data_IF_744463256278
#
_entry.id   IF_744463256278
#
_cell.length_a   1.000
_cell.length_b   1.000
_cell.length_c   1.000
_cell.angle_alpha   90.00
_cell.angle_beta   90.00
_cell.angle_gamma   90.00
#
_symmetry.space_group_name_H-M   'P 1'
#
loop_
_entity.id
_entity.type
_entity.pdbx_description
1 polymer ?
#
# COMPACT_ATOMS: atom_id res chain seq x y z
N UNK A 1 17.55 13.14 -10.89
CA UNK A 1 16.73 12.06 -9.97
C UNK A 1 15.59 12.98 -9.52
N UNK A 2 14.52 13.20 -10.42
CA UNK A 2 13.44 13.68 -9.27
C UNK A 2 13.15 12.89 -7.98
N UNK A 3 13.39 13.40 -7.12
CA UNK A 3 13.23 12.74 -5.55
C UNK A 3 11.88 12.81 -5.46
N UNK A 4 11.91 11.48 -4.45
CA UNK A 4 10.28 11.33 -3.97
C UNK A 4 9.89 12.72 -2.79
N UNK A 5 10.57 12.95 -2.10
CA UNK A 5 10.53 14.51 -1.74
C UNK A 5 9.69 15.87 -2.65
N UNK A 6 10.72 15.47 -4.32
CA UNK A 6 9.58 16.42 -4.95
C UNK A 6 8.09 16.19 -5.01
N UNK A 7 8.30 15.07 -5.02
CA UNK A 7 6.81 14.86 -5.30
C UNK A 7 6.03 14.88 -4.04
N UNK A 8 6.52 14.35 -2.98
CA UNK A 8 6.07 14.73 -1.56
C UNK A 8 5.51 16.13 -1.07
N UNK A 9 6.27 16.66 -1.60
CA UNK A 9 6.04 18.41 -1.08
C UNK A 9 4.96 19.31 -2.38
N UNK A 10 5.11 18.27 -3.93
CA UNK A 10 4.53 19.01 -4.65
C UNK A 10 3.23 18.60 -4.21
N UNK A 11 2.82 17.07 -3.67
CA UNK A 11 1.46 16.99 -2.94
C UNK A 11 1.09 17.77 -1.62
N UNK A 12 1.79 18.13 -1.03
CA UNK A 12 1.33 18.98 0.08
C UNK A 12 0.96 20.35 -0.08
N UNK A 13 2.13 20.76 -1.46
CA UNK A 13 1.48 22.14 -1.79
C UNK A 13 0.12 22.20 -2.70
N UNK A 14 -0.06 21.15 -3.79
CA UNK A 14 -1.52 21.50 -4.24
C UNK A 14 -2.34 21.05 -3.05
N UNK A 15 -2.49 20.35 -2.62
CA UNK A 15 -3.60 20.71 -0.90
C UNK A 15 -3.61 22.05 -0.47
N UNK A 16 -2.60 22.75 -0.24
CA UNK A 16 -3.46 24.57 0.05
C UNK A 16 -3.42 24.76 -1.07
N UNK A 17 -3.41 25.04 -2.11
CA UNK A 17 -3.58 25.92 -3.08
C UNK A 17 -4.98 25.76 -3.61
N UNK A 18 -5.35 24.56 -3.59
CA UNK A 18 -7.08 24.17 -4.00
C UNK A 18 -7.83 24.41 -3.42
N UNK A 19 -7.68 24.37 -2.09
CA UNK A 19 -9.16 24.51 -1.15
C UNK A 19 -10.44 23.11 -1.03
N UNK A 20 -9.97 22.31 -2.35
CA UNK A 20 -10.87 20.98 -2.68
C UNK A 20 -10.36 19.80 -0.98
N UNK A 21 -10.83 19.22 -0.52
CA UNK A 21 -10.95 18.55 0.52
C UNK A 21 -11.19 16.88 -0.41
N UNK A 22 -10.31 16.56 -1.64
CA UNK A 22 -9.91 15.68 -2.30
C UNK A 22 -8.31 15.35 -2.37
N UNK A 23 -7.77 14.36 -1.61
CA UNK A 23 -6.76 13.80 -0.80
C UNK A 23 -6.66 12.61 -2.31
N UNK A 24 -6.91 12.89 -3.74
CA UNK A 24 -6.86 12.10 -5.06
C UNK A 24 -5.45 11.80 -5.27
N UNK A 25 -4.95 10.49 -6.11
CA UNK A 25 -3.77 10.53 -6.98
C UNK A 25 -4.65 11.78 -8.41
N UNK A 26 -3.84 12.61 -8.55
CA UNK A 26 -4.00 13.03 -9.75
C UNK A 26 -3.80 12.46 -10.87
N UNK A 27 -4.37 12.03 -11.86
CA UNK A 27 -4.35 11.05 -13.38
C UNK A 27 -3.01 11.34 -13.82
N UNK A 28 -2.55 12.40 -13.89
CA UNK A 28 -0.57 13.10 -14.20
C UNK A 28 0.27 12.04 -13.30
N UNK A 29 0.17 11.51 -12.33
CA UNK A 29 0.99 10.84 -11.42
C UNK A 29 1.03 9.31 -12.40
N UNK A 30 -0.06 8.47 -12.65
CA UNK A 30 -0.24 7.54 -12.81
C UNK A 30 -0.03 7.51 -14.89
N UNK A 31 -0.28 8.42 -15.61
CA UNK A 31 -0.05 8.75 -16.66
C UNK A 31 1.84 8.87 -17.17
N UNK A 32 2.13 9.71 -15.98
CA UNK A 32 3.55 9.90 -16.04
C UNK A 32 4.56 8.05 -15.73
N UNK A 33 3.51 7.17 -15.35
CA UNK A 33 4.18 5.94 -15.56
C UNK A 33 4.94 5.65 -14.10
N UNK A 34 5.17 6.13 -12.87
CA UNK A 34 5.95 6.70 -11.88
C UNK A 34 5.91 5.39 -11.15
N UNK A 35 4.49 4.68 -11.15
CA UNK A 35 4.25 3.27 -10.23
C UNK A 35 5.28 2.23 -10.35
N UNK A 36 5.81 2.13 -12.01
CA UNK A 36 6.56 0.94 -11.72
C UNK A 36 8.06 1.29 -11.41
N UNK A 37 8.60 2.28 -11.52
CA UNK A 37 9.72 2.22 -11.08
C UNK A 37 10.15 2.50 -9.33
N UNK A 38 9.04 2.90 -9.06
CA UNK A 38 8.75 3.16 -7.52
C UNK A 38 9.11 1.94 -7.08
N UNK A 39 8.05 0.86 -7.40
CA UNK A 39 8.33 -0.54 -7.16
C UNK A 39 9.63 -1.50 -7.48
N UNK A 40 10.27 -1.10 -8.39
CA UNK A 40 11.61 -1.14 -8.68
C UNK A 40 12.37 -0.61 -7.66
N UNK A 41 12.11 0.56 -7.56
CA UNK A 41 12.62 1.07 -6.24
C UNK A 41 12.68 0.49 -4.49
N UNK A 42 11.59 0.02 -3.96
CA UNK A 42 11.21 -0.74 -3.62
C UNK A 42 11.70 -2.22 -2.93
N UNK A 43 12.17 -2.90 -4.63
CA UNK A 43 12.71 -3.83 -4.43
C UNK A 43 14.26 -4.06 -4.50
N UNK A 44 14.62 -3.31 -5.11
CA UNK A 44 16.17 -2.94 -5.47
C UNK A 44 17.17 -1.94 -5.12
N UNK A 45 16.20 -1.14 -4.54
CA UNK A 45 17.13 0.09 -3.86
C UNK A 45 17.63 -0.05 -2.42
N UNK A 46 18.24 0.75 -1.68
CA UNK A 46 18.65 1.22 -0.48
C UNK A 46 17.64 1.52 0.53
N UNK A 47 17.44 0.79 1.82
CA UNK A 47 17.24 1.11 2.91
C UNK A 47 16.13 2.39 3.00
N UNK A 48 16.88 3.11 2.75
CA UNK A 48 16.00 4.97 2.91
C UNK A 48 15.61 5.15 1.60
N UNK A 49 15.76 4.74 0.60
CA UNK A 49 15.12 5.20 -0.65
C UNK A 49 13.98 3.75 -0.42
N UNK A 50 14.23 2.63 -0.05
CA UNK A 50 12.80 1.48 0.11
C UNK A 50 11.43 2.71 0.95
N UNK A 51 12.33 3.21 2.45
CA UNK A 51 11.20 3.72 2.91
C UNK A 51 10.43 4.79 2.66
N UNK A 52 10.79 5.96 1.73
CA UNK A 52 10.33 6.93 0.92
C UNK A 52 9.49 6.54 -0.49
N UNK A 53 9.77 5.18 -1.00
CA UNK A 53 9.00 4.54 -2.42
C UNK A 53 7.80 3.49 -1.33
N UNK A 54 7.82 3.20 -0.08
CA UNK A 54 6.69 2.71 0.44
C UNK A 54 5.47 3.53 0.97
N UNK A 55 6.57 4.84 1.74
CA UNK A 55 5.51 6.24 1.67
C UNK A 55 4.41 6.52 0.44
N UNK A 56 5.33 7.00 -0.30
CA UNK A 56 4.92 7.13 -1.58
C UNK A 56 4.07 6.44 -2.06
N UNK A 57 3.93 4.76 -2.03
CA UNK A 57 2.49 3.92 -2.22
C UNK A 57 1.61 3.84 -1.84
N UNK A 58 1.99 3.77 -0.24
CA UNK A 58 0.67 4.13 1.15
C UNK A 58 -0.21 5.19 0.72
N UNK A 59 0.95 6.51 0.58
CA UNK A 59 -0.14 7.38 0.44
C UNK A 59 -1.01 7.65 -1.11
N UNK A 60 -0.23 7.03 -2.09
CA UNK A 60 -1.24 6.77 -3.36
C UNK A 60 -2.47 5.71 -3.37
N UNK A 61 -2.52 4.61 -2.32
CA UNK A 61 -3.51 3.96 -2.07
C UNK A 61 -4.32 4.57 -1.16
N UNK A 62 -4.14 5.50 -0.44
CA UNK A 62 -5.05 6.37 0.39
C UNK A 62 -6.06 7.27 -0.23
N UNK A 63 -5.47 8.05 -1.20
CA UNK A 63 -5.94 9.10 -2.30
C UNK A 63 -6.34 8.50 -3.51
N UNK A 64 -5.84 7.33 -3.57
CA UNK A 64 -6.60 6.59 -5.56
C UNK A 64 -8.44 6.41 -5.33
N UNK A 65 -8.38 6.35 -6.42
CA UNK A 65 -9.70 5.92 -7.22
C UNK A 65 -9.28 4.28 -7.07
N UNK A 66 -10.57 2.89 -6.80
CA UNK A 66 -10.47 1.93 -6.76
C UNK A 66 -9.65 1.35 -8.00
N UNK A 67 -9.79 2.14 -9.46
CA UNK A 67 -9.55 1.62 -10.78
C UNK A 67 -7.59 2.10 -10.60
N UNK A 68 -7.07 2.96 -10.00
CA UNK A 68 -5.80 3.46 -9.91
C UNK A 68 -5.12 2.07 -8.25
N UNK A 69 -5.71 1.89 -7.47
CA UNK A 69 -5.39 1.11 -6.72
C UNK A 69 -4.94 -0.40 -7.13
N UNK A 70 -6.09 -0.72 -8.15
CA UNK A 70 -6.23 -1.76 -8.82
C UNK A 70 -5.10 -2.01 -9.77
N UNK A 71 -4.70 -0.77 -10.31
CA UNK A 71 -3.80 -0.63 -11.10
C UNK A 71 -2.50 -1.03 -10.55
N UNK A 72 -1.74 -0.34 -9.53
CA UNK A 72 -1.36 -0.14 -8.51
C UNK A 72 -0.89 -1.35 -7.70
N UNK A 73 -1.62 -2.18 -7.57
CA UNK A 73 -1.42 -3.72 -6.92
C UNK A 73 -0.96 -4.84 -8.41
N UNK A 74 -1.39 -4.28 -9.66
CA UNK A 74 -1.40 -5.42 -10.62
C UNK A 74 0.48 -4.92 -10.93
N UNK A 75 0.83 -3.66 -11.02
CA UNK A 75 2.05 -3.64 -10.78
C UNK A 75 3.34 -4.28 -10.05
N UNK A 76 2.30 -5.14 -8.88
CA UNK A 76 3.63 -6.07 -7.70
C UNK A 76 3.90 -5.38 -7.18
N UNK A 77 2.98 -4.22 -7.06
CA UNK A 77 3.49 -3.60 -5.24
C UNK A 77 3.40 -4.34 -3.79
N UNK A 78 2.45 -5.65 -3.75
CA UNK A 78 2.26 -6.20 -2.84
C UNK A 78 3.74 -6.45 -2.12
N UNK A 79 4.22 -7.43 -2.79
CA UNK A 79 5.51 -8.35 -2.21
C UNK A 79 6.49 -7.51 -1.58
N UNK A 80 6.97 -6.72 -2.80
CA UNK A 80 7.97 -5.68 -1.45
C UNK A 80 7.58 -4.67 -0.44
N UNK A 81 5.95 -4.59 -0.28
CA UNK A 81 4.94 -4.34 1.25
C UNK A 81 5.69 -4.90 1.96
N UNK A 82 5.06 -6.67 1.72
CA UNK A 82 5.16 -7.31 2.45
C UNK A 82 6.73 -7.86 2.94
N UNK A 83 7.83 -7.61 1.78
CA UNK A 83 8.86 -7.72 2.69
C UNK A 83 8.99 -6.63 3.55
N UNK A 84 8.52 -5.79 3.54
CA UNK A 84 9.13 -4.32 4.61
C UNK A 84 8.18 -4.36 5.91
N UNK A 85 7.47 -5.21 6.08
CA UNK A 85 6.97 -5.65 7.46
C UNK A 85 7.49 -6.11 8.86
N UNK A 86 8.81 -6.80 8.38
CA UNK A 86 9.64 -7.20 9.01
C UNK A 86 10.54 -5.99 9.71
N UNK A 87 10.33 -4.96 9.28
CA UNK A 87 10.88 -4.25 9.85
C UNK A 87 10.85 -3.47 11.02
N UNK A 88 12.37 -3.13 11.56
CA UNK A 88 12.18 -2.82 12.71
C UNK A 88 11.65 -1.57 12.88
N UNK A 89 11.90 -0.21 11.97
CA UNK A 89 10.99 0.96 12.09
C UNK A 89 9.39 0.82 12.21
N UNK A 90 8.45 1.08 13.24
CA UNK A 90 7.45 1.11 13.61
C UNK A 90 6.54 1.67 12.60
N UNK A 91 6.82 2.86 12.13
CA UNK A 91 6.37 3.84 10.84
C UNK A 91 6.15 3.36 9.76
N UNK A 92 7.49 2.98 9.74
CA UNK A 92 7.45 1.79 8.04
C UNK A 92 6.47 0.71 7.89
N UNK A 93 6.29 0.01 9.19
CA UNK A 93 5.24 -1.14 9.01
C UNK A 93 4.09 -0.60 9.36
N UNK A 94 3.49 0.24 9.85
CA UNK A 94 2.37 1.16 9.72
C UNK A 94 2.12 1.69 8.64
N UNK A 95 3.05 2.30 7.98
CA UNK A 95 2.94 3.19 6.48
C UNK A 95 2.30 1.49 5.44
N UNK A 96 3.28 0.43 5.82
CA UNK A 96 3.02 -1.01 4.38
C UNK A 96 1.91 -1.30 4.73
N UNK A 97 1.02 -1.79 6.50
CA UNK A 97 -0.23 -1.70 6.96
C UNK A 97 -1.07 -1.25 6.06
N UNK A 98 -0.95 -0.40 5.82
CA UNK A 98 -1.92 0.44 5.44
C UNK A 98 -2.37 0.57 3.83
N UNK A 99 -0.86 0.46 3.28
CA UNK A 99 -1.22 0.23 1.86
C UNK A 99 -1.88 -1.20 1.52
N UNK A 100 -1.40 -2.03 2.23
CA UNK A 100 -1.98 -3.28 2.58
C UNK A 100 -3.69 -3.36 2.59
N UNK A 101 -3.89 -2.37 3.62
CA UNK A 101 -5.39 -2.57 3.95
C UNK A 101 -6.03 -1.92 2.95
N UNK A 102 -5.62 -0.90 2.09
CA UNK A 102 -6.72 -0.16 0.98
C UNK A 102 -6.24 -1.44 -0.27
N UNK A 103 -5.47 -1.64 -0.59
CA UNK A 103 -5.58 -2.84 -1.68
C UNK A 103 -6.16 -3.76 -1.15
N UNK A 104 -6.23 -4.56 0.31
CA UNK A 104 -7.47 -5.50 0.06
C UNK A 104 -9.00 -4.74 0.25
N UNK A 105 -8.87 -3.83 0.77
CA UNK A 105 -10.59 -3.11 0.65
C UNK A 105 -11.16 -2.88 -0.70
N UNK A 106 -10.01 -2.72 -2.10
CA UNK A 106 -10.12 -2.86 -3.00
C UNK A 106 -10.69 -4.10 -3.34
N UNK A 107 -9.84 -4.77 -2.98
CA UNK A 107 -10.02 -6.52 -3.19
C UNK A 107 -11.77 -7.31 -3.09
N UNK A 108 -11.89 -6.78 -1.55
CA UNK A 108 -13.36 -6.79 -0.97
C UNK A 108 -14.63 -6.51 -1.86
N UNK A 109 -14.19 -4.92 -2.13
CA UNK A 109 -14.94 -4.31 -3.11
C UNK A 109 -15.49 -5.26 -4.47
N UNK A 110 -14.35 -5.65 -4.81
CA UNK A 110 -14.53 -6.06 -6.37
C UNK A 110 -14.99 -7.65 -6.16
N UNK A 111 -14.94 -8.22 -5.34
CA UNK A 111 -15.76 -9.69 -4.58
C UNK A 111 -16.92 -9.26 -4.07
N UNK A 112 -17.24 -8.26 -3.48
CA UNK A 112 -18.83 -7.82 -3.69
C UNK A 112 -19.70 -7.36 -4.89
N UNK A 113 -18.68 -7.09 -5.88
CA UNK A 113 -19.13 -6.72 -6.95
C UNK A 113 -19.09 -7.81 -7.98
N UNK A 114 -18.76 -9.31 -7.72
CA UNK A 114 -18.83 -10.47 -8.19
C UNK A 114 -17.87 -10.38 -9.37
N UNK A 115 -17.21 -9.65 -9.51
CA UNK A 115 -15.41 -9.54 -9.91
C UNK A 115 -14.79 -11.07 -9.55
N UNK A 116 -14.01 -11.14 -10.15
CA UNK A 116 -12.54 -12.39 -9.46
C UNK A 116 -13.40 -13.57 -9.09
N UNK A 117 -14.20 -14.18 -9.56
CA UNK A 117 -15.14 -15.36 -8.65
C UNK A 117 -15.43 -15.25 -7.45
N UNK A 118 -15.67 -13.89 -7.17
CA UNK A 118 -16.40 -13.59 -5.51
C UNK A 118 -14.65 -13.83 -4.26
N UNK A 119 -13.44 -13.68 -5.48
CA UNK A 119 -12.68 -14.25 -4.07
C UNK A 119 -11.54 -12.75 -4.55
N UNK A 120 -10.91 -12.84 -3.21
CA UNK A 120 -10.19 -11.00 -3.13
C UNK A 120 -9.17 -12.25 -3.78
N UNK A 121 -8.68 -11.53 -5.25
CA UNK A 121 -7.27 -11.84 -5.36
C UNK A 121 -5.98 -10.88 -4.89
N UNK A 122 -5.75 -9.83 -4.45
CA UNK A 122 -4.88 -9.73 -3.37
C UNK A 122 -4.82 -10.26 -2.03
N UNK A 123 -5.81 -10.44 -1.51
CA UNK A 123 -5.79 -11.56 -0.28
C UNK A 123 -4.94 -12.93 -0.74
N UNK A 124 -5.20 -13.30 -2.08
CA UNK A 124 -4.23 -15.02 -2.30
C UNK A 124 -2.90 -14.11 -2.62
N UNK A 125 -2.22 -12.78 -3.46
CA UNK A 125 -1.28 -12.46 -3.62
C UNK A 125 -0.58 -12.16 -1.89
N UNK A 126 -1.16 -11.86 -1.30
CA UNK A 126 -0.57 -11.63 0.29
C UNK A 126 0.20 -12.65 0.87
N UNK A 127 -1.01 -13.68 0.82
CA UNK A 127 -0.55 -14.94 1.32
C UNK A 127 0.77 -15.85 0.80
N UNK A 128 0.32 -15.70 -0.93
CA UNK A 128 1.49 -16.34 -1.97
C UNK A 128 3.05 -15.20 -1.08
N UNK A 129 3.11 -14.07 -1.00
CA UNK A 129 4.42 -13.54 -0.71
C UNK A 129 4.62 -13.68 1.36
N UNK A 130 4.08 -14.54 1.63
CA UNK A 130 4.39 -14.86 3.13
C UNK A 130 4.01 -13.88 3.90
N UNK A 131 3.13 -12.80 3.43
CA UNK A 131 2.76 -11.77 4.10
C UNK A 131 1.74 -11.89 5.34
N UNK A 132 0.76 -12.79 5.47
CA UNK A 132 0.03 -13.37 6.15
C UNK A 132 0.77 -13.93 7.60
N UNK A 133 1.47 -14.62 7.16
CA UNK A 133 2.99 -14.86 8.41
C UNK A 133 3.23 -14.00 9.10
N UNK A 134 4.18 -13.00 8.23
CA UNK A 134 4.92 -11.45 8.75
C UNK A 134 4.07 -10.69 9.42
N UNK A 135 2.20 -10.78 9.24
CA UNK A 135 1.59 -9.72 9.93
C UNK A 135 0.79 -10.43 11.30
N UNK A 136 0.77 -11.89 11.25
CA UNK A 136 0.62 -12.58 12.75
C UNK A 136 1.85 -12.20 13.53
N UNK A 137 3.25 -12.15 12.61
CA UNK A 137 4.46 -12.25 14.01
C UNK A 137 4.93 -10.35 13.89
N UNK A 138 3.56 -9.61 13.71
CA UNK A 138 3.64 -7.54 14.14
C UNK A 138 2.70 -8.06 15.39
N UNK A 139 1.77 -8.94 15.53
CA UNK A 139 1.25 -8.73 16.92
C UNK A 139 1.88 -9.21 17.99
N UNK A 140 3.13 -9.43 17.90
CA UNK A 140 4.26 -9.51 19.09
C UNK A 140 5.09 -8.54 19.30
N UNK A 141 4.63 -7.47 18.89
CA UNK A 141 5.64 -6.39 19.14
C UNK A 141 4.62 -5.39 20.21
N UNK A 142 5.67 -4.64 21.14
CA UNK A 142 5.35 -3.33 21.90
C UNK A 142 4.18 -2.48 21.28
N UNK A 143 3.81 -2.52 20.45
CA UNK A 143 2.53 -1.66 19.77
C UNK A 143 1.45 -1.23 19.57
N UNK A 144 0.32 -0.85 19.99
CA UNK A 144 -0.73 -1.84 20.32
C UNK A 144 -1.81 -1.16 18.57
N UNK A 145 -1.14 -0.32 18.16
CA UNK A 145 -1.56 0.37 17.01
C UNK A 145 -1.34 -0.50 15.66
N UNK A 146 -0.23 -0.75 15.67
CA UNK A 146 0.28 -1.73 14.60
C UNK A 146 -0.61 -3.05 14.78
N UNK A 147 -0.52 -3.69 16.35
CA UNK A 147 -1.47 -4.36 16.72
C UNK A 147 -2.47 -4.34 16.40
N UNK A 148 -3.62 -3.74 16.51
CA UNK A 148 -4.49 -3.56 15.79
C UNK A 148 -5.15 -3.35 14.81
N UNK A 149 -4.37 -2.94 13.75
CA UNK A 149 -4.26 -2.67 12.35
C UNK A 149 -4.11 -3.98 11.68
N UNK A 150 -2.80 -4.45 12.22
CA UNK A 150 -2.56 -6.38 11.91
C UNK A 150 -3.72 -6.94 12.31
N UNK A 151 -4.52 -7.35 13.36
CA UNK A 151 -5.58 -8.30 13.52
C UNK A 151 -6.48 -7.74 12.36
N UNK A 152 -7.27 -6.50 12.03
CA UNK A 152 -8.07 -5.96 10.68
C UNK A 152 -7.93 -6.68 9.54
N UNK A 153 -6.24 -6.73 9.07
CA UNK A 153 -6.16 -6.85 7.93
C UNK A 153 -6.13 -8.65 8.28
N UNK A 154 -5.78 -9.66 8.90
CA UNK A 154 -5.76 -10.83 8.87
C UNK A 154 -7.68 -11.38 9.06
N UNK A 155 -8.29 -10.65 9.61
CA UNK A 155 -9.58 -10.48 9.32
C UNK A 155 -10.36 -10.62 8.39
N UNK A 156 -9.60 -9.87 7.16
CA UNK A 156 -9.91 -9.82 5.75
C UNK A 156 -9.47 -10.72 5.44
N UNK A 157 -8.05 -11.22 5.22
CA UNK A 157 -7.33 -11.89 4.23
C UNK A 157 -8.01 -13.16 5.20
N UNK A 158 -8.21 -14.11 6.08
CA UNK A 158 -9.19 -15.16 6.81
C UNK A 158 -10.47 -15.54 5.93
N UNK A 159 -11.42 -13.78 5.54
CA UNK A 159 -12.49 -14.03 5.02
C UNK A 159 -12.26 -14.18 3.64
N UNK A 160 -10.87 -13.52 2.59
CA UNK A 160 -10.62 -13.63 1.49
C UNK A 160 -10.46 -14.42 0.74
N UNK A 161 -9.80 -15.85 1.48
CA UNK A 161 -9.68 -16.99 1.25
C UNK A 161 -10.51 -18.21 0.85
#
# INVERSE_FOLDING_TARGET
MVSAKALITTLSLYSWRLGTGQIGIPYAVIEANIILPLVHLLQHAEFDIKKEAAWAISNATCGGSHDQIRFLASQGCIKPLCDLLICLDPRIVTVCLEGLENILKVGEADKEGGMNNGINLYAQTIDESDGLYKIENLQTRDNNEIHEKAVKILEILRRGG
#
